data_IF_487366591337
#
_entry.id   IF_487366591337
#
_cell.length_a   1.000
_cell.length_b   1.000
_cell.length_c   1.000
_cell.angle_alpha   90.00
_cell.angle_beta   90.00
_cell.angle_gamma   90.00
#
_symmetry.space_group_name_H-M   'P 1'
#
loop_
_entity.id
_entity.type
_entity.pdbx_description
1 polymer ?
#
# COMPACT_ATOMS: atom_id res chain seq x y z
N UNK A 1 8.05 -7.98 5.51
CA UNK A 1 7.82 -7.73 6.51
C UNK A 1 6.42 -6.95 6.68
N UNK A 2 5.42 -7.30 7.89
CA UNK A 2 4.41 -6.64 7.72
C UNK A 2 4.18 -5.59 8.92
N UNK A 3 3.61 -4.15 8.48
CA UNK A 3 3.53 -3.30 9.70
C UNK A 3 2.20 -3.08 10.25
N UNK A 4 1.76 -2.86 11.75
CA UNK A 4 0.79 -2.55 12.16
C UNK A 4 1.18 -1.64 13.45
N UNK A 5 0.40 -0.83 13.14
CA UNK A 5 0.09 0.81 13.65
C UNK A 5 -1.01 0.39 14.81
N UNK A 6 -0.82 0.38 16.11
CA UNK A 6 -1.37 0.57 16.89
C UNK A 6 -1.69 1.60 17.61
N UNK A 7 -3.19 2.32 17.67
CA UNK A 7 -3.05 3.61 18.23
C UNK A 7 -4.45 3.85 18.76
N UNK A 8 -4.19 4.02 20.22
CA UNK A 8 -5.24 4.64 21.33
C UNK A 8 -4.61 5.56 22.38
N UNK A 9 -5.18 5.88 22.90
CA UNK A 9 -5.21 7.03 23.88
C UNK A 9 -4.97 6.18 25.54
N UNK A 10 -5.16 5.29 25.70
CA UNK A 10 -4.77 3.96 26.55
C UNK A 10 -3.91 3.24 26.82
N UNK A 11 -2.54 3.90 27.34
CA UNK A 11 -1.15 2.86 27.52
C UNK A 11 -1.52 1.72 28.20
N UNK A 12 -2.55 1.14 28.85
CA UNK A 12 -3.06 -0.14 29.15
C UNK A 12 -3.31 -1.03 27.88
N UNK A 13 -4.15 -0.94 27.52
CA UNK A 13 -4.89 -1.24 26.13
C UNK A 13 -3.77 -1.34 25.07
N UNK A 14 -3.14 -0.39 24.92
CA UNK A 14 -2.13 0.02 23.70
C UNK A 14 -0.95 -1.74 24.35
N UNK A 15 -0.30 -1.79 25.44
CA UNK A 15 0.87 -2.84 26.01
C UNK A 15 -0.28 -4.05 25.55
N UNK A 16 -1.21 -4.03 26.43
CA UNK A 16 -1.93 -5.57 26.45
C UNK A 16 -2.56 -6.18 24.58
N UNK A 17 -2.98 -5.36 23.87
CA UNK A 17 -2.88 -5.41 22.59
C UNK A 17 -1.83 -5.94 21.73
N UNK A 18 -0.63 -4.78 22.01
CA UNK A 18 0.75 -5.23 21.21
C UNK A 18 0.77 -6.84 21.77
N UNK A 19 1.19 -6.91 23.07
CA UNK A 19 1.55 -8.36 23.64
C UNK A 19 0.71 -9.53 23.07
N UNK A 20 -0.40 -9.19 23.30
CA UNK A 20 -1.79 -10.31 22.30
C UNK A 20 -1.18 -10.64 20.88
N UNK A 21 -1.10 -9.56 20.24
CA UNK A 21 -0.64 -9.82 18.61
C UNK A 21 0.78 -10.49 18.74
N UNK A 22 1.35 -9.78 19.40
CA UNK A 22 3.11 -10.83 19.33
C UNK A 22 2.57 -12.51 19.69
N UNK A 23 1.73 -12.45 20.51
CA UNK A 23 1.75 -13.94 20.64
C UNK A 23 0.31 -14.63 19.42
N UNK A 24 -0.28 -13.97 18.68
CA UNK A 24 -0.26 -14.58 17.43
C UNK A 24 0.30 -15.85 16.55
N UNK A 25 -0.15 -16.90 16.43
CA UNK A 25 0.62 -17.82 15.54
C UNK A 25 0.94 -16.79 13.96
N UNK A 26 2.07 -16.37 14.18
CA UNK A 26 2.68 -15.77 12.94
C UNK A 26 3.98 -16.22 12.43
N UNK A 27 4.82 -16.18 11.32
CA UNK A 27 6.07 -16.67 11.38
C UNK A 27 6.81 -15.16 12.01
N UNK A 28 7.90 -15.53 12.83
CA UNK A 28 8.57 -14.74 13.60
C UNK A 28 9.02 -13.57 13.61
N UNK A 29 9.27 -12.75 12.04
CA UNK A 29 9.98 -12.08 11.20
C UNK A 29 9.02 -11.44 10.00
N UNK A 30 7.48 -11.88 10.18
CA UNK A 30 6.80 -11.45 9.12
C UNK A 30 6.02 -10.10 9.79
N UNK A 31 5.78 -10.15 11.01
CA UNK A 31 5.38 -8.71 11.91
C UNK A 31 5.99 -7.54 12.61
N UNK A 32 5.90 -6.03 12.72
CA UNK A 32 6.23 -5.15 13.24
C UNK A 32 5.34 -4.56 13.58
N UNK A 33 5.04 -4.57 15.08
CA UNK A 33 4.20 -3.48 15.81
C UNK A 33 4.55 -2.41 15.96
N UNK A 34 4.33 -1.16 15.67
CA UNK A 34 3.79 0.49 16.26
C UNK A 34 2.89 1.22 16.73
N UNK A 35 3.27 1.36 18.32
CA UNK A 35 2.21 1.34 19.08
C UNK A 35 2.70 3.28 18.79
N UNK A 36 1.19 3.58 19.34
CA UNK A 36 1.11 5.39 19.22
C UNK A 36 0.32 5.65 20.44
N UNK A 37 0.35 6.17 21.56
CA UNK A 37 -0.23 6.83 22.21
C UNK A 37 -1.31 8.53 21.70
N UNK A 38 -0.96 8.48 21.11
CA UNK A 38 -1.33 10.21 20.60
C UNK A 38 -1.35 10.05 18.95
N UNK A 39 -2.40 10.43 18.47
CA UNK A 39 -3.07 10.25 17.37
C UNK A 39 -2.31 11.55 16.50
N UNK A 40 -1.90 11.83 16.80
CA UNK A 40 -0.68 12.75 16.52
C UNK A 40 0.66 12.56 16.15
N UNK A 41 1.14 11.38 16.66
CA UNK A 41 2.60 11.17 16.10
C UNK A 41 2.34 10.01 15.38
N UNK A 42 1.16 9.04 15.23
CA UNK A 42 0.57 7.92 14.21
C UNK A 42 0.53 9.23 12.76
N UNK A 43 -0.37 10.37 12.54
CA UNK A 43 -0.43 10.99 11.64
C UNK A 43 0.83 11.63 10.97
N UNK A 44 1.96 12.27 12.27
CA UNK A 44 3.17 12.35 11.55
C UNK A 44 3.95 11.48 11.05
N UNK A 45 4.02 9.79 11.59
CA UNK A 45 4.65 8.55 10.60
C UNK A 45 4.26 8.47 9.31
N UNK A 46 3.01 8.98 9.59
CA UNK A 46 2.19 8.51 7.87
C UNK A 46 2.39 9.57 6.62
N UNK A 47 2.59 11.10 7.38
CA UNK A 47 3.25 12.34 6.66
C UNK A 47 4.98 12.13 6.08
N UNK A 48 5.63 11.10 7.33
CA UNK A 48 7.08 11.22 7.11
C UNK A 48 7.30 9.78 5.57
N UNK A 49 6.02 9.19 5.68
CA UNK A 49 5.96 8.09 4.35
C UNK A 49 6.36 7.05 4.74
N UNK A 50 6.32 6.21 6.47
CA UNK A 50 5.47 5.46 7.04
C UNK A 50 4.65 4.77 6.51
N UNK A 51 4.92 3.28 5.57
CA UNK A 51 3.73 2.45 5.33
C UNK A 51 3.16 1.71 6.10
N UNK A 52 2.47 1.75 6.76
CA UNK A 52 1.53 0.16 7.55
C UNK A 52 0.68 -0.41 6.78
N UNK A 53 0.75 -2.08 7.29
CA UNK A 53 -0.43 -2.39 6.46
C UNK A 53 -1.93 -2.55 6.98
N UNK A 54 -1.57 -2.52 8.26
CA UNK A 54 -3.09 -2.14 9.12
C UNK A 54 -2.73 -1.23 10.21
N UNK A 55 -3.87 -0.54 10.15
CA UNK A 55 -4.05 0.38 11.30
C UNK A 55 -4.92 -0.04 12.28
N UNK A 56 -5.09 0.36 13.53
CA UNK A 56 -6.00 -0.77 14.63
C UNK A 56 -6.19 0.94 15.37
N UNK A 57 -7.21 1.38 15.01
CA UNK A 57 -7.64 3.10 16.13
C UNK A 57 -8.39 2.42 17.01
N UNK A 58 -8.24 3.40 18.16
CA UNK A 58 -8.97 2.70 19.50
C UNK A 58 -8.59 1.81 20.00
N UNK A 59 -9.39 1.79 21.19
CA UNK A 59 -10.57 2.79 21.79
C UNK A 59 -10.01 3.90 22.33
N UNK A 60 -10.59 5.30 21.94
CA UNK A 60 -10.23 6.15 22.74
C UNK A 60 -11.10 6.83 23.68
N UNK A 61 -10.93 7.53 24.72
CA UNK A 61 -12.13 8.06 25.50
C UNK A 61 -13.15 9.01 25.11
N UNK A 62 -12.76 9.93 24.07
CA UNK A 62 -13.56 10.58 23.09
C UNK A 62 -13.63 9.95 21.75
N UNK A 63 -15.05 9.60 21.54
CA UNK A 63 -15.20 8.87 20.39
C UNK A 63 -14.83 9.60 18.83
N UNK A 64 -15.44 10.88 19.17
CA UNK A 64 -15.38 11.30 17.56
C UNK A 64 -14.00 11.77 16.98
N UNK A 65 -13.50 11.40 17.47
CA UNK A 65 -12.09 12.01 17.46
C UNK A 65 -10.84 10.42 16.26
N UNK A 66 -11.55 9.25 16.50
CA UNK A 66 -11.37 8.45 16.02
C UNK A 66 -11.95 8.69 14.30
N UNK A 67 -12.39 8.83 13.97
CA UNK A 67 -13.22 8.52 12.61
C UNK A 67 -12.92 9.75 11.74
N UNK A 68 -12.28 10.99 13.10
CA UNK A 68 -11.70 12.01 11.93
C UNK A 68 -10.36 11.72 11.85
N UNK A 69 -9.62 11.13 12.49
CA UNK A 69 -8.14 10.12 12.61
C UNK A 69 -8.08 9.40 11.37
N UNK A 70 -9.28 8.24 10.98
CA UNK A 70 -9.40 7.32 9.97
C UNK A 70 -9.47 8.37 8.56
N UNK A 71 -10.11 9.37 8.61
CA UNK A 71 -10.67 10.21 7.64
C UNK A 71 -8.79 11.05 7.25
N UNK A 72 -8.43 11.45 7.77
CA UNK A 72 -6.92 12.00 7.96
C UNK A 72 -6.23 11.20 7.26
N UNK A 73 -6.07 10.01 7.54
CA UNK A 73 -5.32 8.83 7.35
C UNK A 73 -5.50 8.11 6.11
N UNK A 74 -6.99 8.28 6.03
CA UNK A 74 -7.00 7.95 3.91
C UNK A 74 -7.10 8.90 3.53
N UNK A 75 -6.97 10.23 3.46
CA UNK A 75 -6.48 10.94 3.02
C UNK A 75 -4.50 10.77 2.92
N UNK A 76 -4.20 10.49 3.45
CA UNK A 76 -2.53 10.54 3.35
C UNK A 76 -2.36 9.11 2.56
N UNK A 77 -2.95 8.18 2.90
CA UNK A 77 -2.72 6.83 2.36
C UNK A 77 -4.21 6.17 2.27
N UNK A 78 -4.70 5.93 0.93
CA UNK A 78 -5.89 5.83 0.37
C UNK A 78 -5.80 4.08 0.28
N UNK A 79 -4.88 3.32 0.54
CA UNK A 79 -4.76 2.29 0.70
C UNK A 79 -4.18 1.35 1.91
N UNK A 80 -4.18 1.84 2.68
CA UNK A 80 -3.98 0.90 3.84
C UNK A 80 -5.02 0.75 4.68
N UNK A 81 -5.41 -0.59 5.28
CA UNK A 81 -5.81 -1.32 5.77
C UNK A 81 -6.54 -0.63 7.43
N UNK A 82 -7.51 -0.11 7.38
CA UNK A 82 -8.11 0.54 9.19
C UNK A 82 -9.18 -0.07 9.53
N UNK A 83 -8.64 -0.49 10.72
CA UNK A 83 -9.73 -0.88 11.66
C UNK A 83 -9.97 0.04 12.70
N UNK A 84 -10.96 0.05 13.09
CA UNK A 84 -11.78 0.53 14.31
C UNK A 84 -12.04 0.05 15.37
N UNK A 85 -11.99 0.59 16.72
CA UNK A 85 -12.09 -0.02 17.68
C UNK A 85 -13.12 1.07 18.86
N UNK A 86 -14.31 0.67 18.42
CA UNK A 86 -15.14 1.69 19.63
C UNK A 86 -16.04 1.10 20.18
N UNK A 87 -16.38 1.66 21.62
CA UNK A 87 -17.58 1.65 22.23
C UNK A 87 -18.76 2.10 22.37
N UNK A 88 -18.89 3.13 21.24
CA UNK A 88 -20.13 3.53 20.30
C UNK A 88 -20.18 3.27 18.89
N UNK A 89 -21.52 2.21 18.72
CA UNK A 89 -21.90 1.74 17.56
C UNK A 89 -22.44 2.66 16.63
N UNK A 90 -22.78 4.56 17.21
CA UNK A 90 -22.65 5.32 16.05
C UNK A 90 -21.56 4.88 15.13
N UNK A 91 -20.48 5.41 15.49
CA UNK A 91 -19.40 5.27 15.27
C UNK A 91 -19.31 4.19 13.91
N UNK A 92 -20.04 3.19 14.01
CA UNK A 92 -19.71 2.24 13.02
C UNK A 92 -20.64 2.60 11.64
N UNK A 93 -21.99 3.12 12.03
CA UNK A 93 -22.34 3.64 11.02
C UNK A 93 -22.04 5.23 10.04
N UNK A 94 -21.46 6.24 10.94
CA UNK A 94 -20.65 6.94 10.51
C UNK A 94 -19.28 6.57 9.80
N UNK A 95 -18.69 5.64 9.99
CA UNK A 95 -17.63 4.99 9.41
C UNK A 95 -18.00 4.30 7.33
N UNK A 96 -19.63 4.27 7.88
CA UNK A 96 -19.85 3.89 6.17
C UNK A 96 -18.74 4.88 5.42
N UNK A 97 -19.03 6.07 5.57
CA UNK A 97 -18.32 6.74 4.89
C UNK A 97 -16.55 6.61 4.35
N UNK A 98 -16.46 5.69 5.22
CA UNK A 98 -14.63 5.31 4.76
C UNK A 98 -14.29 4.05 4.80
N UNK A 99 -13.84 4.20 4.12
CA UNK A 99 -13.40 2.52 3.41
C UNK A 99 -13.05 2.21 4.81
N UNK A 100 -13.08 1.34 5.66
CA UNK A 100 -13.00 0.30 7.03
C UNK A 100 -12.62 -1.15 5.96
N UNK A 101 -11.82 -1.44 6.70
CA UNK A 101 -11.64 -3.09 6.49
C UNK A 101 -12.28 -3.62 7.85
N UNK A 102 -12.39 -3.56 9.16
CA UNK A 102 -13.15 -3.90 10.17
C UNK A 102 -13.56 -2.58 10.93
N UNK A 103 -14.75 -3.11 11.79
CA UNK A 103 -15.29 -2.31 12.88
C UNK A 103 -14.88 -3.38 14.41
N UNK A 104 -14.32 -3.33 15.03
CA UNK A 104 -14.64 -4.08 16.65
C UNK A 104 -15.56 -2.74 17.56
N UNK A 105 -16.44 -3.97 18.14
CA UNK A 105 -17.73 -3.07 19.11
C UNK A 105 -17.20 -3.29 20.42
N UNK A 106 -16.38 -1.78 20.87
CA UNK A 106 -15.28 -2.15 22.23
C UNK A 106 -14.50 -2.88 22.52
N UNK A 107 -13.98 -4.66 22.43
CA UNK A 107 -13.08 -5.33 21.99
C UNK A 107 -12.53 -6.06 21.56
N UNK A 108 -11.34 -6.32 20.80
CA UNK A 108 -10.67 -6.64 19.46
C UNK A 108 -10.87 -8.32 20.22
N UNK A 109 -11.64 -9.18 19.38
CA UNK A 109 -11.80 -10.81 20.05
C UNK A 109 -10.59 -11.39 18.50
N UNK A 110 -9.29 -11.93 19.89
CA UNK A 110 -8.14 -12.50 18.97
C UNK A 110 -8.28 -13.34 18.01
N UNK A 111 -9.15 -14.50 18.49
CA UNK A 111 -9.38 -15.40 16.86
C UNK A 111 -9.87 -14.45 15.46
N UNK A 112 -10.73 -13.37 15.54
CA UNK A 112 -10.95 -12.52 14.63
C UNK A 112 -9.99 -11.75 13.77
N UNK A 113 -9.22 -10.89 14.81
CA UNK A 113 -7.92 -10.67 14.60
C UNK A 113 -6.68 -10.90 13.97
N UNK A 114 -6.63 -12.65 14.59
CA UNK A 114 -5.82 -13.47 14.05
C UNK A 114 -6.16 -13.78 12.37
N UNK A 115 -7.27 -13.76 12.32
CA UNK A 115 -7.66 -13.99 10.54
C UNK A 115 -7.77 -12.91 9.97
N UNK A 116 -7.75 -11.57 10.51
CA UNK A 116 -7.53 -10.50 9.68
C UNK A 116 -6.44 -10.22 9.20
N UNK A 117 -5.39 -10.63 10.18
CA UNK A 117 -3.91 -10.36 9.77
C UNK A 117 -3.49 -11.55 8.78
N UNK A 118 -4.45 -12.79 9.17
CA UNK A 118 -3.87 -13.77 7.83
C UNK A 118 -4.46 -13.03 6.56
N UNK A 119 -5.55 -12.65 6.96
CA UNK A 119 -5.97 -12.24 5.03
C UNK A 119 -5.45 -11.42 5.20
N UNK A 120 -5.11 -10.00 5.38
CA UNK A 120 -4.17 -8.75 4.43
C UNK A 120 -2.84 -9.63 4.52
N UNK A 121 -2.04 -10.38 5.24
CA UNK A 121 -0.97 -11.14 4.87
C UNK A 121 -1.07 -11.72 3.48
N UNK A 122 -1.39 -12.75 3.83
CA UNK A 122 -1.67 -13.60 2.27
C UNK A 122 -1.70 -12.46 1.13
N UNK A 123 -2.80 -11.37 0.95
CA UNK A 123 -3.02 -10.59 0.20
C UNK A 123 -1.74 -9.71 -0.54
N UNK A 124 -1.31 -9.20 0.81
CA UNK A 124 0.38 -8.56 0.54
C UNK A 124 0.88 -9.70 -0.14
N UNK A 125 1.16 -10.94 0.31
CA UNK A 125 2.21 -11.87 -0.62
C UNK A 125 1.52 -12.40 -1.64
N UNK A 126 0.31 -12.36 -2.33
CA UNK A 126 -0.16 -12.09 -3.36
C UNK A 126 0.17 -11.44 -4.53
N UNK A 127 0.04 -10.15 -3.96
CA UNK A 127 0.32 -8.74 -4.44
C UNK A 127 1.91 -8.87 -4.81
N UNK A 128 2.81 -9.01 -3.65
CA UNK A 128 4.48 -9.20 -3.96
C UNK A 128 4.50 -10.42 -5.22
N UNK A 129 4.05 -11.76 -4.87
CA UNK A 129 4.21 -12.75 -6.10
C UNK A 129 3.46 -12.49 -7.26
N UNK A 130 2.98 -11.61 -7.35
CA UNK A 130 1.74 -11.35 -8.62
C UNK A 130 3.08 -10.80 -9.70
N UNK A 131 2.88 -11.80 -10.74
CA UNK A 131 4.23 -12.27 -12.53
C UNK A 131 3.48 -11.30 -13.21
N UNK A 132 4.47 -11.01 -14.15
CA UNK A 132 3.91 -10.44 -15.63
C UNK A 132 4.64 -11.64 -16.68
N UNK A 133 3.55 -12.16 -17.40
CA UNK A 133 4.49 -13.11 -18.41
C UNK A 133 4.63 -13.18 -19.72
N UNK A 134 5.24 -12.81 -20.55
CA UNK A 134 5.60 -12.76 -22.09
C UNK A 134 6.51 -13.81 -23.15
N UNK A 135 5.97 -13.72 -24.50
CA UNK A 135 6.89 -14.31 -25.26
C UNK A 135 7.80 -13.32 -25.92
N UNK A 136 9.27 -14.23 -26.10
CA UNK A 136 10.02 -13.27 -27.47
C UNK A 136 10.50 -14.26 -28.25
N UNK A 137 11.49 -13.68 -28.29
CA UNK A 137 12.36 -14.66 -29.87
C UNK A 137 13.50 -15.55 -28.78
N UNK A 138 13.40 -14.86 -27.60
CA UNK A 138 14.44 -15.79 -26.60
C UNK A 138 13.69 -16.94 -25.85
N UNK A 139 12.04 -16.77 -25.90
CA UNK A 139 11.18 -17.52 -25.23
C UNK A 139 10.21 -16.81 -24.40
N UNK A 140 10.16 -17.90 -23.61
CA UNK A 140 9.05 -17.36 -22.42
C UNK A 140 9.85 -16.30 -21.09
N UNK A 141 9.01 -15.31 -20.68
CA UNK A 141 10.17 -14.94 -19.69
C UNK A 141 9.06 -14.81 -18.52
N UNK A 142 9.57 -14.83 -17.33
CA UNK A 142 8.41 -14.38 -16.11
C UNK A 142 8.75 -13.51 -15.57
N UNK A 143 8.32 -12.28 -14.98
CA UNK A 143 9.13 -11.60 -14.05
C UNK A 143 7.80 -11.45 -13.05
N UNK A 144 8.33 -11.01 -11.16
CA UNK A 144 7.49 -10.37 -10.50
C UNK A 144 7.38 -9.20 -10.62
N UNK A 145 5.98 -8.64 -10.44
CA UNK A 145 5.88 -7.34 -10.79
C UNK A 145 6.37 -6.43 -10.16
N UNK A 146 7.35 -6.83 -8.64
CA UNK A 146 8.56 -5.98 -7.91
C UNK A 146 9.78 -6.15 -8.85
N UNK A 147 10.00 -6.35 -9.74
CA UNK A 147 11.18 -6.61 -10.41
C UNK A 147 11.11 -5.76 -11.59
N UNK A 148 9.78 -5.39 -11.84
CA UNK A 148 9.70 -4.40 -13.34
C UNK A 148 9.70 -3.13 -12.86
N UNK A 149 10.62 -2.45 -13.51
CA UNK A 149 10.54 -0.74 -13.09
C UNK A 149 9.53 -0.37 -13.60
N UNK A 150 9.33 -0.52 -15.43
CA UNK A 150 8.92 0.34 -16.24
C UNK A 150 8.62 -0.51 -17.24
N UNK A 151 7.49 -0.21 -18.30
CA UNK A 151 7.19 -0.74 -19.63
C UNK A 151 7.21 0.54 -19.96
N UNK A 152 8.17 0.51 -21.48
CA UNK A 152 8.49 1.82 -22.60
C UNK A 152 7.68 0.93 -23.91
N UNK A 153 6.76 1.76 -24.35
CA UNK A 153 6.17 1.93 -26.19
C UNK A 153 7.31 2.26 -26.62
N UNK A 154 7.79 1.53 -28.10
CA UNK A 154 8.90 1.52 -29.07
C UNK A 154 8.24 0.96 -30.53
N UNK A 155 7.17 2.22 -30.87
CA UNK A 155 6.65 1.22 -32.21
C UNK A 155 5.22 0.27 -31.90
N UNK A 156 5.37 -0.92 -32.60
CA UNK A 156 4.51 -1.66 -32.04
C UNK A 156 5.26 -2.87 -31.18
N UNK A 157 6.25 -2.41 -30.34
CA UNK A 157 6.91 -3.18 -29.29
C UNK A 157 6.67 -2.72 -28.19
N UNK A 158 7.14 -3.44 -27.09
CA UNK A 158 7.18 -2.87 -25.54
C UNK A 158 8.10 -3.65 -25.30
N UNK A 159 9.00 -2.47 -24.24
CA UNK A 159 10.30 -2.88 -23.97
C UNK A 159 9.85 -2.84 -22.24
N UNK A 160 10.11 -4.05 -21.91
CA UNK A 160 10.05 -4.29 -20.15
C UNK A 160 11.35 -3.92 -19.80
N UNK A 161 11.37 -2.97 -18.85
CA UNK A 161 12.51 -2.61 -17.89
C UNK A 161 12.69 -3.07 -16.57
N UNK A 162 13.79 -4.07 -16.39
CA UNK A 162 13.71 -4.88 -15.19
C UNK A 162 14.83 -4.78 -14.55
N UNK A 163 15.33 -4.92 -12.75
CA UNK A 163 16.44 -4.40 -12.38
C UNK A 163 17.83 -5.50 -13.31
N UNK A 164 17.70 -6.79 -14.00
CA UNK A 164 18.15 -7.14 -14.43
C UNK A 164 18.56 -7.02 -15.48
N UNK A 165 17.75 -5.99 -16.36
CA UNK A 165 18.10 -5.76 -18.05
C UNK A 165 16.55 -5.41 -18.37
N UNK A 166 16.76 -5.43 -19.93
CA UNK A 166 15.93 -5.31 -20.61
C UNK A 166 14.66 -6.28 -21.65
N UNK A 167 13.95 -6.14 -21.66
CA UNK A 167 13.47 -7.45 -22.78
C UNK A 167 12.41 -6.57 -23.74
N UNK A 168 12.21 -7.03 -25.03
CA UNK A 168 11.44 -6.16 -26.04
C UNK A 168 10.93 -7.52 -26.74
N UNK A 169 9.17 -7.31 -26.64
CA UNK A 169 7.73 -8.46 -27.31
C UNK A 169 7.26 -7.28 -27.88
N UNK A 170 6.27 -8.45 -28.85
CA UNK A 170 5.17 -6.95 -29.72
C UNK A 170 4.14 -7.06 -29.09
N UNK A 171 3.77 -6.15 -28.05
CA UNK A 171 2.13 -5.61 -27.16
C UNK A 171 2.12 -4.52 -27.65
N UNK A 172 0.77 -3.82 -27.02
CA UNK A 172 0.08 -2.23 -26.91
C UNK A 172 0.10 -1.81 -25.44
N UNK A 173 0.74 -0.81 -25.53
CA UNK A 173 0.55 -0.32 -23.91
C UNK A 173 -0.74 -0.20 -23.47
N UNK A 174 -1.67 -0.46 -24.36
CA UNK A 174 -3.03 -0.44 -23.41
C UNK A 174 -3.29 -1.94 -22.54
N UNK A 175 -2.60 -3.08 -23.71
CA UNK A 175 -3.20 -4.03 -23.47
C UNK A 175 -2.36 -4.25 -22.20
N UNK A 176 -0.94 -4.20 -22.17
CA UNK A 176 -0.47 -4.27 -20.77
C UNK A 176 -0.59 -3.49 -19.68
N UNK A 177 -1.00 -2.80 -19.64
CA UNK A 177 -2.13 -1.67 -19.04
C UNK A 177 -3.12 -2.54 -18.43
N UNK A 178 -4.10 -2.65 -19.10
CA UNK A 178 -5.50 -3.88 -18.77
C UNK A 178 -4.96 -5.04 -18.08
N UNK A 179 -3.66 -5.95 -18.21
CA UNK A 179 -3.39 -7.11 -17.72
C UNK A 179 -2.87 -6.98 -16.65
N UNK A 180 -1.94 -5.76 -16.52
CA UNK A 180 -1.82 -5.29 -15.19
C UNK A 180 -2.76 -4.75 -13.91
N UNK A 181 -3.77 -4.46 -14.37
CA UNK A 181 -5.33 -4.20 -13.46
C UNK A 181 -4.62 -2.91 -12.53
N UNK A 182 -5.63 -3.56 -11.39
CA UNK A 182 -5.13 -2.42 -10.37
C UNK A 182 -4.00 -2.95 -9.20
N UNK A 183 -2.51 -2.82 -10.11
CA UNK A 183 -1.40 -2.74 -9.62
C UNK A 183 -0.70 -1.87 -9.49
N UNK A 184 0.39 -1.92 -8.69
CA UNK A 184 1.16 -0.94 -8.46
C UNK A 184 1.56 0.16 -9.89
N UNK A 185 1.08 -0.13 -10.79
CA UNK A 185 1.54 -0.01 -12.41
C UNK A 185 0.94 1.34 -12.49
N UNK A 186 1.27 2.75 -13.11
CA UNK A 186 0.79 3.68 -13.35
C UNK A 186 1.15 4.26 -15.05
N UNK A 187 0.11 4.37 -15.19
CA UNK A 187 0.67 5.05 -16.97
C UNK A 187 1.04 6.67 -17.01
N UNK A 188 2.39 6.87 -16.97
CA UNK A 188 2.82 8.69 -16.53
C UNK A 188 2.78 9.19 -18.24
N UNK A 189 2.77 8.18 -19.34
CA UNK A 189 3.16 9.23 -20.43
C UNK A 189 2.43 8.02 -21.53
N UNK A 190 2.05 8.59 -22.80
CA UNK A 190 1.55 8.08 -23.50
C UNK A 190 2.61 6.24 -24.09
N UNK A 191 3.59 6.50 -24.06
CA UNK A 191 5.06 5.48 -23.99
C UNK A 191 5.68 5.07 -22.77
N UNK A 192 4.82 5.56 -21.68
CA UNK A 192 5.59 5.59 -20.32
C UNK A 192 4.15 4.46 -19.42
N UNK A 193 4.33 3.28 -18.83
CA UNK A 193 3.83 2.53 -17.73
C UNK A 193 4.64 2.70 -16.68
N UNK A 194 4.94 3.12 -15.25
CA UNK A 194 6.13 2.78 -14.31
C UNK A 194 5.15 2.33 -13.02
N UNK A 195 6.24 1.09 -12.40
CA UNK A 195 6.09 0.97 -11.40
C UNK A 195 6.03 1.63 -10.12
N UNK A 196 4.95 2.04 -9.42
CA UNK A 196 5.74 3.51 -7.92
C UNK A 196 6.17 2.41 -7.02
N UNK A 197 6.71 1.56 -6.80
CA UNK A 197 7.29 1.13 -5.95
C UNK A 197 8.95 1.51 -6.47
N UNK A 198 9.57 2.07 -7.97
CA UNK A 198 10.49 2.53 -8.18
C UNK A 198 10.41 3.92 -8.20
N UNK A 199 9.48 4.97 -7.65
CA UNK A 199 9.50 6.00 -7.99
C UNK A 199 9.52 6.89 -7.27
N UNK A 200 11.10 7.48 -7.00
CA UNK A 200 11.69 8.38 -5.67
C UNK A 200 10.97 9.64 -5.93
N UNK A 201 11.28 10.15 -7.01
CA UNK A 201 10.30 11.58 -6.66
C UNK A 201 9.52 12.28 -8.67
N UNK A 202 8.39 12.86 -8.15
CA UNK A 202 7.75 13.36 -9.18
C UNK A 202 7.96 14.73 -9.15
N UNK A 203 8.05 15.47 -10.13
CA UNK A 203 8.53 17.15 -10.21
C UNK A 203 8.13 17.60 -11.10
N UNK A 204 7.60 18.56 -11.62
CA UNK A 204 7.35 19.03 -12.68
C UNK A 204 6.73 18.29 -13.66
N UNK A 205 7.34 17.62 -14.96
CA UNK A 205 6.95 16.75 -16.29
C UNK A 205 7.84 15.75 -16.01
N UNK A 206 8.42 15.64 -14.96
CA UNK A 206 9.38 13.97 -15.08
C UNK A 206 9.02 13.33 -13.65
N UNK A 207 9.57 12.08 -13.54
CA UNK A 207 9.38 11.00 -12.70
C UNK A 207 10.65 10.29 -12.91
N UNK A 208 11.26 10.66 -11.28
CA UNK A 208 12.81 9.98 -11.24
C UNK A 208 12.18 8.77 -10.43
N UNK A 209 13.24 7.22 -10.40
CA UNK A 209 13.54 6.65 -10.35
C UNK A 209 13.98 5.99 -9.55
N UNK A 210 14.32 5.14 -8.61
CA UNK A 210 15.10 5.08 -7.35
C UNK A 210 16.47 4.78 -7.74
N UNK A 211 16.84 4.55 -9.24
CA UNK A 211 17.85 4.03 -10.02
C UNK A 211 18.22 5.05 -10.62
N UNK A 212 18.11 6.39 -10.10
CA UNK A 212 18.41 7.78 -10.76
C UNK A 212 17.79 8.18 -12.48
N UNK A 213 17.20 6.73 -13.26
CA UNK A 213 16.42 7.07 -14.09
C UNK A 213 15.36 8.23 -14.17
N UNK A 214 15.47 9.52 -14.78
CA UNK A 214 14.50 10.06 -15.26
C UNK A 214 13.37 10.01 -16.10
N UNK A 215 11.88 9.64 -16.53
CA UNK A 215 10.90 9.80 -17.29
C UNK A 215 10.44 10.38 -17.23
N UNK A 216 9.28 10.84 -18.70
CA UNK A 216 8.73 12.02 -18.74
C UNK A 216 7.65 11.67 -18.33
N UNK A 217 6.67 12.80 -17.57
CA UNK A 217 5.29 12.82 -17.25
C UNK A 217 4.45 13.46 -18.24
N UNK A 218 3.31 13.01 -18.35
CA UNK A 218 2.43 13.96 -19.21
C UNK A 218 1.22 14.89 -17.82
N UNK A 219 1.42 15.99 -18.91
CA UNK A 219 0.33 17.05 -18.15
C UNK A 219 -0.66 16.68 -17.36
N UNK A 220 -1.53 16.39 -18.56
CA UNK A 220 -2.82 15.34 -17.81
C UNK A 220 -3.00 14.35 -16.84
N UNK A 221 -1.92 13.22 -16.63
CA UNK A 221 -1.44 12.44 -15.91
C UNK A 221 -0.87 12.91 -14.47
N UNK A 222 -0.84 13.87 -14.58
CA UNK A 222 0.08 14.42 -13.51
C UNK A 222 -0.81 14.49 -11.96
N UNK A 223 -2.19 14.52 -11.82
CA UNK A 223 -2.82 14.47 -11.21
C UNK A 223 -2.91 12.73 -10.60
N UNK A 224 -2.66 12.14 -11.70
CA UNK A 224 -3.08 10.42 -11.35
C UNK A 224 -1.97 10.10 -10.82
N UNK A 225 -0.93 10.25 -10.31
CA UNK A 225 0.60 10.13 -10.27
C UNK A 225 1.01 10.81 -8.62
N UNK A 226 0.32 11.89 -8.60
CA UNK A 226 0.05 12.59 -7.08
C UNK A 226 -0.67 12.40 -6.25
N UNK A 227 -1.80 11.89 -6.53
CA UNK A 227 -2.85 11.32 -5.88
C UNK A 227 -2.78 10.26 -5.73
N UNK A 228 -1.90 9.13 -6.20
CA UNK A 228 -1.76 7.84 -5.60
C UNK A 228 -0.51 8.03 -4.86
N UNK A 229 -1.11 6.74 -3.96
CA UNK A 229 -0.05 6.47 -2.86
C UNK A 229 1.46 6.22 -3.31
N UNK A 230 2.15 7.09 -2.91
CA UNK A 230 3.68 6.83 -3.16
C UNK A 230 3.99 5.87 -2.02
N UNK A 231 3.85 4.88 -2.20
CA UNK A 231 3.98 4.08 -1.34
C UNK A 231 5.75 3.47 -1.43
N UNK A 232 6.35 4.46 -0.45
CA UNK A 232 7.81 4.60 -0.66
C UNK A 232 7.99 3.51 0.00
N UNK A 233 8.22 2.23 -0.64
CA UNK A 233 8.92 0.95 0.31
C UNK A 233 9.88 1.02 0.15
N UNK A 234 10.57 0.69 1.87
CA UNK A 234 11.71 0.79 2.03
C UNK A 234 12.08 -0.73 1.43
N UNK A 235 14.02 -0.35 0.89
CA UNK A 235 14.23 -1.36 0.17
C UNK A 235 14.77 -2.35 0.97
#
# INVERSE_FOLDING_TARGET
>A
MFHVALCTDNSRSLHQLSVNIQRLPHPTDALEIHPFLQEYDLLRSCRQGICYNLILLGPFQEAHHVLDTARRIRKLDPGVSISLISHDLRDSLEGYEIPLFRFYAGTVPMPVLQQDLEELMQKKQEVQNASFLFSNWQGVHRFFLKEILYFKSEGSRIQVVTRLGSYIYRETMSTVERRLGRSCFVRIHRSYLVNLHWVRNVWGTEVTLLNGKILPLSKHRSREIRDAPLQLGEI
#
